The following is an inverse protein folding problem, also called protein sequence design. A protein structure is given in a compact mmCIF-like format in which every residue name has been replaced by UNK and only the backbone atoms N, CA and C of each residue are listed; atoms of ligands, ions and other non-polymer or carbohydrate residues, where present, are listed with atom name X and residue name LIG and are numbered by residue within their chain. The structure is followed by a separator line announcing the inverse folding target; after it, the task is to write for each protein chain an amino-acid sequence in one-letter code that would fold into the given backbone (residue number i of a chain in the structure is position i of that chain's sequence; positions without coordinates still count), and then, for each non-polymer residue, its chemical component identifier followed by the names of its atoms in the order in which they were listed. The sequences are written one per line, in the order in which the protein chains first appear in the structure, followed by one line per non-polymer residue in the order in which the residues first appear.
data_IF_598092050378
#
_entry.id   IF_598092050378
#
_cell.length_a   1.000
_cell.length_b   1.000
_cell.length_c   1.000
_cell.angle_alpha   90.00
_cell.angle_beta   90.00
_cell.angle_gamma   90.00
#
_symmetry.space_group_name_H-M   'P 1'
#
loop_
_entity.id
_entity.type
_entity.pdbx_description
1 polymer ?
#
# COMPACT_ATOMS: atom_id res chain seq x y z
N UNK A 1 32.19 34.60 -0.39
CA UNK A 1 31.21 33.45 -1.16
C UNK A 1 31.92 32.19 -2.06
N UNK A 2 32.74 31.55 -1.37
CA UNK A 2 33.07 30.05 -1.96
C UNK A 2 32.55 29.02 -1.06
N UNK A 3 32.06 28.61 -0.06
CA UNK A 3 32.05 27.95 0.94
C UNK A 3 30.58 27.36 0.45
N UNK A 4 29.87 27.72 -0.57
CA UNK A 4 28.31 27.04 -0.52
C UNK A 4 28.34 26.72 -2.18
N UNK A 5 29.43 26.15 -2.89
CA UNK A 5 29.56 25.96 -3.86
C UNK A 5 29.77 23.91 -3.76
N UNK A 6 30.64 23.62 -2.72
CA UNK A 6 30.87 22.37 -1.98
C UNK A 6 29.79 22.01 -1.45
N UNK A 7 28.88 22.46 -0.88
CA UNK A 7 27.68 21.84 -0.43
C UNK A 7 26.86 21.46 -1.40
N UNK A 8 26.67 21.84 -2.30
CA UNK A 8 25.80 22.05 -3.43
C UNK A 8 26.36 20.74 -4.50
N UNK A 9 27.81 20.49 -4.40
CA UNK A 9 28.41 19.32 -5.67
C UNK A 9 27.54 18.32 -5.65
N UNK A 10 27.40 17.69 -4.14
CA UNK A 10 26.76 15.86 -3.85
C UNK A 10 25.10 16.27 -4.43
N UNK A 11 24.95 17.15 -4.42
CA UNK A 11 23.11 17.25 -4.91
C UNK A 11 23.00 17.14 -6.60
N UNK A 12 24.13 18.25 -6.85
CA UNK A 12 24.50 18.46 -8.50
C UNK A 12 24.32 17.13 -9.02
N UNK A 13 25.56 16.33 -8.26
CA UNK A 13 25.78 14.84 -8.76
C UNK A 13 24.99 13.86 -8.69
N UNK A 14 24.41 14.41 -7.65
CA UNK A 14 23.03 13.17 -7.09
C UNK A 14 21.52 13.33 -8.25
N UNK A 15 21.28 14.76 -8.76
CA UNK A 15 20.27 14.95 -9.66
C UNK A 15 21.08 14.61 -11.07
N UNK A 16 22.03 14.91 -11.24
CA UNK A 16 22.67 13.88 -12.63
C UNK A 16 22.55 12.64 -12.95
N UNK A 17 23.13 12.21 -11.74
CA UNK A 17 22.56 10.14 -11.88
C UNK A 17 21.35 10.06 -11.97
N UNK A 18 20.42 10.57 -11.44
CA UNK A 18 19.10 10.45 -11.32
C UNK A 18 18.23 10.81 -12.28
N UNK A 19 19.09 11.55 -12.95
CA UNK A 19 18.42 12.14 -14.25
C UNK A 19 18.62 11.17 -15.44
N UNK A 20 20.05 10.63 -15.55
CA UNK A 20 20.63 9.52 -16.18
C UNK A 20 19.94 8.25 -15.89
N UNK A 21 19.84 7.82 -14.83
CA UNK A 21 19.28 6.68 -14.28
C UNK A 21 17.54 7.08 -14.98
N UNK A 22 17.03 7.69 -14.84
CA UNK A 22 15.29 7.96 -15.34
C UNK A 22 15.27 8.16 -16.63
N UNK A 23 16.65 9.11 -17.77
CA UNK A 23 16.66 9.25 -18.99
C UNK A 23 16.74 7.89 -19.66
N UNK A 24 17.36 6.77 -18.93
CA UNK A 24 17.09 5.17 -19.08
C UNK A 24 15.73 4.66 -19.58
N UNK A 25 14.84 5.22 -18.51
CA UNK A 25 13.58 4.80 -18.45
C UNK A 25 12.63 4.88 -19.82
N UNK A 26 13.21 6.22 -20.75
CA UNK A 26 12.45 7.19 -21.57
C UNK A 26 13.12 6.32 -22.97
N UNK A 27 14.43 5.24 -22.57
CA UNK A 27 15.04 4.91 -24.19
C UNK A 27 14.80 3.32 -24.50
N UNK A 28 14.23 2.62 -23.35
CA UNK A 28 13.63 1.61 -23.84
C UNK A 28 12.43 1.13 -23.80
N UNK A 29 11.81 2.37 -23.91
CA UNK A 29 9.86 2.56 -24.08
C UNK A 29 10.48 2.84 -26.04
N UNK A 30 11.36 2.90 -26.57
CA UNK A 30 11.84 2.75 -27.97
C UNK A 30 12.18 1.60 -28.62
N UNK A 31 11.18 0.89 -29.29
CA UNK A 31 11.61 -0.75 -29.79
C UNK A 31 12.72 -0.76 -30.85
N UNK A 32 13.82 -1.73 -30.36
CA UNK A 32 14.79 -2.40 -31.80
C UNK A 32 14.55 -3.77 -31.43
N UNK A 33 14.12 -4.62 -32.38
CA UNK A 33 14.41 -5.95 -32.75
C UNK A 33 15.98 -6.22 -32.26
N UNK A 34 16.49 -7.07 -31.61
CA UNK A 34 17.84 -7.87 -32.10
C UNK A 34 18.63 -9.02 -31.07
N UNK A 35 18.41 -9.84 -32.23
CA UNK A 35 18.60 -11.43 -31.30
C UNK A 35 20.06 -11.25 -30.83
N UNK A 36 20.49 -11.52 -29.62
CA UNK A 36 21.58 -12.37 -29.11
C UNK A 36 21.89 -13.03 -27.76
N UNK A 37 21.90 -14.51 -27.87
CA UNK A 37 21.90 -15.48 -27.22
C UNK A 37 22.80 -14.93 -26.02
N UNK A 38 22.23 -15.60 -24.73
CA UNK A 38 23.18 -16.02 -23.70
C UNK A 38 22.49 -16.21 -22.17
N UNK A 39 22.22 -17.42 -22.00
CA UNK A 39 22.02 -17.77 -20.49
C UNK A 39 20.72 -17.80 -19.56
N UNK A 40 19.42 -18.69 -20.51
CA UNK A 40 18.36 -18.90 -19.68
C UNK A 40 18.36 -19.29 -18.03
N UNK A 41 18.23 -17.83 -17.29
CA UNK A 41 17.74 -18.68 -16.16
C UNK A 41 15.75 -18.48 -16.13
N UNK A 42 15.42 -19.46 -16.59
CA UNK A 42 14.21 -19.61 -16.48
C UNK A 42 13.55 -19.40 -15.49
N UNK A 43 13.02 -18.14 -15.65
CA UNK A 43 11.41 -17.94 -14.91
C UNK A 43 10.66 -17.88 -15.89
N UNK A 44 9.89 -18.79 -15.56
CA UNK A 44 9.00 -19.03 -16.24
C UNK A 44 7.54 -18.11 -16.76
N UNK A 45 7.19 -17.58 -17.37
CA UNK A 45 6.09 -16.67 -17.78
C UNK A 45 5.00 -17.63 -16.92
N UNK A 46 4.16 -18.01 -16.44
CA UNK A 46 3.10 -18.81 -16.57
C UNK A 46 1.74 -17.29 -15.73
N UNK A 47 1.05 -17.16 -16.60
CA UNK A 47 -0.20 -16.41 -16.31
C UNK A 47 -1.41 -17.95 -16.23
N UNK A 48 -1.13 -18.10 -14.62
CA UNK A 48 -2.20 -19.48 -14.23
C UNK A 48 -2.43 -19.43 -12.96
N UNK A 49 -3.42 -18.87 -12.59
CA UNK A 49 -4.70 -18.93 -11.47
C UNK A 49 -5.65 -18.40 -12.05
N UNK A 50 -7.01 -18.83 -11.91
CA UNK A 50 -8.14 -17.78 -12.36
C UNK A 50 -8.49 -16.78 -11.32
N UNK A 51 -8.24 -15.12 -11.41
CA UNK A 51 -8.11 -13.88 -10.16
C UNK A 51 -9.40 -14.43 -9.44
N UNK A 52 -9.29 -15.10 -8.50
CA UNK A 52 -10.78 -15.75 -7.86
C UNK A 52 -10.99 -14.08 -6.82
N UNK A 53 -10.24 -13.53 -6.95
CA UNK A 53 -10.73 -12.04 -6.17
C UNK A 53 -10.17 -12.86 -4.32
N UNK A 54 -9.52 -11.72 -3.37
CA UNK A 54 -9.57 -12.03 -2.08
C UNK A 54 -10.44 -13.04 -1.50
N UNK A 55 -11.71 -12.94 -1.11
CA UNK A 55 -12.76 -13.92 -0.61
C UNK A 55 -12.12 -15.13 -1.09
N UNK A 56 -12.11 -15.73 -2.33
CA UNK A 56 -11.80 -16.88 -3.14
C UNK A 56 -10.66 -17.44 -2.53
N UNK A 57 -9.25 -16.61 -2.51
CA UNK A 57 -7.73 -16.87 -3.05
C UNK A 57 -8.11 -17.02 -1.04
N UNK A 58 -8.23 -16.16 -0.21
CA UNK A 58 -7.70 -16.13 0.92
C UNK A 58 -9.15 -16.52 2.38
N UNK A 59 -9.51 -16.25 2.11
CA UNK A 59 -10.73 -16.27 3.16
C UNK A 59 -11.52 -17.83 3.05
N UNK A 60 -12.11 -18.33 1.98
CA UNK A 60 -13.08 -19.40 1.88
C UNK A 60 -12.16 -20.20 2.16
N UNK A 61 -10.68 -20.61 1.27
CA UNK A 61 -9.84 -21.85 2.02
C UNK A 61 -9.96 -22.03 3.26
N UNK A 62 -10.41 -21.19 3.99
CA UNK A 62 -10.21 -21.54 5.13
C UNK A 62 -11.47 -21.99 6.04
N UNK A 63 -12.73 -22.07 5.26
CA UNK A 63 -13.64 -22.46 5.43
C UNK A 63 -14.67 -21.06 6.25
N UNK A 64 -14.77 -19.76 6.00
CA UNK A 64 -15.47 -18.46 6.28
C UNK A 64 -16.25 -18.13 5.29
N UNK A 65 -17.24 -17.93 5.54
CA UNK A 65 -17.79 -16.96 4.67
C UNK A 65 -17.60 -15.44 3.96
N UNK A 66 -17.60 -15.43 2.85
CA UNK A 66 -17.17 -14.05 2.26
C UNK A 66 -17.73 -13.33 1.57
N UNK A 67 -17.98 -11.94 1.42
CA UNK A 67 -18.53 -11.01 0.54
C UNK A 67 -17.70 -9.89 -0.25
N UNK A 68 -17.54 -10.04 -1.75
CA UNK A 68 -16.78 -8.99 -2.10
C UNK A 68 -17.99 -7.65 -2.06
N UNK A 69 -17.66 -6.46 -1.83
CA UNK A 69 -18.03 -5.41 -2.41
C UNK A 69 -17.48 -4.42 -3.20
N UNK A 70 -18.31 -3.19 -4.08
CA UNK A 70 -17.76 -2.35 -4.16
C UNK A 70 -18.27 -1.00 -4.08
N UNK A 71 -17.00 0.26 -3.68
CA UNK A 71 -17.82 1.34 -3.21
C UNK A 71 -16.67 2.20 -4.03
N UNK A 72 -18.11 3.29 -4.59
CA UNK A 72 -17.62 4.41 -5.30
C UNK A 72 -17.18 5.34 -4.68
N UNK A 73 -16.06 6.28 -4.50
CA UNK A 73 -15.87 7.69 -4.50
C UNK A 73 -16.33 8.36 -5.35
N UNK A 74 -16.35 9.92 -4.36
CA UNK A 74 -17.10 10.76 -4.73
C UNK A 74 -16.28 11.55 -6.18
N UNK A 75 -14.94 11.69 -5.85
CA UNK A 75 -13.97 11.55 -7.44
C UNK A 75 -14.02 10.58 -8.39
N UNK A 76 -14.79 9.34 -8.26
CA UNK A 76 -14.87 8.44 -9.40
C UNK A 76 -14.32 7.29 -9.28
N UNK A 77 -13.30 6.77 -7.98
CA UNK A 77 -12.56 5.34 -7.72
C UNK A 77 -13.43 4.65 -7.53
N UNK A 78 -13.08 3.06 -7.84
CA UNK A 78 -14.03 1.72 -7.15
C UNK A 78 -12.98 1.13 -6.62
N UNK A 79 -13.29 0.93 -5.41
CA UNK A 79 -12.95 0.80 -4.21
C UNK A 79 -13.50 -1.04 -4.01
N UNK A 80 -12.56 -2.33 -3.75
CA UNK A 80 -13.04 -3.42 -3.60
C UNK A 80 -12.79 -3.07 -2.02
N UNK A 81 -14.08 -4.07 -1.02
CA UNK A 81 -13.87 -4.17 -0.09
C UNK A 81 -14.45 -5.71 0.39
N UNK A 82 -13.61 -6.51 1.03
CA UNK A 82 -14.14 -7.85 1.18
C UNK A 82 -14.92 -7.19 2.94
N UNK A 83 -15.51 -8.64 3.03
CA UNK A 83 -16.28 -8.74 4.29
C UNK A 83 -16.44 -9.97 4.79
N UNK A 84 -15.97 -10.55 5.86
CA UNK A 84 -16.12 -11.87 6.90
C UNK A 84 -17.23 -11.73 8.17
N UNK A 85 -18.57 -11.60 7.40
CA UNK A 85 -19.73 -11.69 8.19
C UNK A 85 -19.63 -12.67 9.57
N UNK A 86 -18.74 -14.00 9.76
CA UNK A 86 -19.20 -15.19 10.35
C UNK A 86 -17.46 -15.66 10.63
N UNK A 87 -17.60 -15.73 11.95
CA UNK A 87 -16.51 -16.88 12.15
C UNK A 87 -16.76 -18.29 11.65
N UNK A 88 -15.66 -19.76 11.89
CA UNK A 88 -16.30 -20.77 10.97
C UNK A 88 -17.36 -21.48 12.07
N UNK A 89 -17.17 -21.32 13.38
CA UNK A 89 -17.96 -21.98 13.81
C UNK A 89 -19.67 -21.51 14.20
N UNK A 90 -19.23 -20.15 13.75
CA UNK A 90 -20.94 -19.67 14.43
C UNK A 90 -22.28 -20.12 13.26
N UNK A 91 -22.70 -20.81 15.15
CA UNK A 91 -23.60 -21.94 14.61
C UNK A 91 -25.04 -20.80 14.44
N UNK A 92 -24.92 -20.63 13.70
CA UNK A 92 -26.41 -19.54 13.51
C UNK A 92 -27.87 -18.43 14.68
N UNK A 93 -27.02 -17.64 14.50
CA UNK A 93 -27.62 -16.65 14.84
C UNK A 93 -27.31 -15.27 14.67
N UNK A 94 -28.37 -14.26 13.48
CA UNK A 94 -28.04 -13.48 13.13
C UNK A 94 -27.44 -12.14 13.82
N UNK A 95 -27.24 -12.33 15.34
CA UNK A 95 -27.33 -11.16 16.51
C UNK A 95 -26.33 -10.28 14.95
N UNK A 96 -26.95 -8.94 15.46
CA UNK A 96 -25.97 -7.24 15.08
C UNK A 96 -24.65 -7.41 16.01
N UNK A 97 -23.70 -7.94 14.71
CA UNK A 97 -22.33 -8.16 15.30
C UNK A 97 -22.39 -6.44 14.93
N UNK A 98 -20.85 -6.21 15.44
CA UNK A 98 -20.67 -4.97 15.82
C UNK A 98 -19.48 -4.89 14.63
N UNK A 99 -19.24 -4.04 13.37
CA UNK A 99 -18.60 -4.12 12.65
C UNK A 99 -17.16 -3.34 13.25
N UNK A 100 -15.88 -4.02 12.18
CA UNK A 100 -14.43 -3.57 12.43
C UNK A 100 -14.09 -2.95 11.26
N UNK A 101 -13.82 -1.85 10.55
CA UNK A 101 -12.94 -1.81 9.42
C UNK A 101 -11.28 -1.47 9.41
N UNK A 102 -10.81 -2.56 8.75
CA UNK A 102 -9.52 -2.63 8.32
C UNK A 102 -9.06 -2.24 7.40
N UNK A 103 -7.73 -1.21 7.94
CA UNK A 103 -6.96 -0.70 6.17
C UNK A 103 -5.84 -0.36 6.93
N UNK A 104 -5.37 -1.04 5.45
CA UNK A 104 -3.80 -1.22 5.34
C UNK A 104 -3.24 -0.28 4.62
N UNK A 105 -1.81 -0.10 5.13
CA UNK A 105 -0.61 1.09 5.55
C UNK A 105 -0.42 1.31 3.70
N UNK A 106 0.25 2.02 2.99
CA UNK A 106 1.13 2.42 2.36
C UNK A 106 2.09 0.71 1.51
N UNK A 107 2.07 0.70 0.34
CA UNK A 107 2.51 -0.29 -0.38
C UNK A 107 1.95 -1.91 -0.14
N UNK A 108 0.54 -1.81 0.33
CA UNK A 108 -0.09 -2.74 1.37
C UNK A 108 -1.75 -3.38 0.36
N UNK A 109 -2.08 -3.99 0.58
CA UNK A 109 -3.49 -4.06 0.18
C UNK A 109 -4.64 -5.21 1.40
N UNK A 110 -5.75 -4.93 1.35
CA UNK A 110 -6.26 -5.82 2.39
C UNK A 110 -5.93 -7.26 2.62
N UNK A 111 -5.12 -7.83 2.08
CA UNK A 111 -4.76 -9.37 2.10
C UNK A 111 -3.95 -9.60 3.42
N UNK A 112 -2.83 -7.95 3.89
CA UNK A 112 -2.50 -8.05 5.20
C UNK A 112 -2.93 -8.83 6.04
N UNK A 113 -4.58 -8.16 6.24
CA UNK A 113 -5.25 -8.65 7.31
C UNK A 113 -5.22 -10.33 7.82
N UNK A 114 -4.84 -11.28 6.57
CA UNK A 114 -5.20 -11.92 6.35
C UNK A 114 -4.41 -13.34 5.47
N UNK A 115 -2.46 -12.72 5.60
CA UNK A 115 -1.92 -13.42 5.63
C UNK A 115 -1.18 -15.02 6.22
N UNK A 116 -1.81 -14.83 6.84
CA UNK A 116 -1.12 -16.23 7.94
C UNK A 116 -2.38 -16.84 8.49
N UNK A 117 -2.66 -17.61 8.94
CA UNK A 117 -2.94 -18.72 9.52
C UNK A 117 -4.63 -18.03 10.22
N UNK A 118 -5.61 -18.95 10.39
CA UNK A 118 -7.05 -17.83 11.11
C UNK A 118 -6.40 -17.92 12.40
N UNK A 119 -5.68 -18.35 13.25
CA UNK A 119 -5.42 -18.09 14.46
C UNK A 119 -4.39 -17.12 14.71
N UNK A 120 -3.47 -16.45 13.78
CA UNK A 120 -2.56 -15.66 13.54
C UNK A 120 -2.86 -14.74 12.78
N UNK A 121 -3.57 -14.14 12.18
CA UNK A 121 -4.32 -13.04 10.81
C UNK A 121 -5.46 -12.45 11.76
N UNK A 122 -5.43 -11.33 11.93
CA UNK A 122 -6.30 -10.53 12.75
C UNK A 122 -8.02 -10.47 11.82
N UNK A 123 -7.87 -10.53 11.18
CA UNK A 123 -9.32 -10.32 9.81
C UNK A 123 -10.01 -12.03 10.27
N UNK A 124 -9.63 -12.99 10.14
CA UNK A 124 -9.80 -14.25 10.98
C UNK A 124 -9.96 -14.18 12.58
N UNK A 125 -9.35 -13.67 13.38
CA UNK A 125 -9.30 -13.80 14.62
C UNK A 125 -10.38 -12.80 15.11
N UNK A 126 -11.04 -11.85 14.74
CA UNK A 126 -12.24 -11.13 14.84
C UNK A 126 -13.47 -11.90 14.38
N UNK A 127 -13.27 -12.21 13.59
CA UNK A 127 -14.67 -13.24 12.59
C UNK A 127 -14.32 -14.12 13.67
N UNK A 128 -14.11 -15.06 14.39
CA UNK A 128 -13.83 -15.66 14.90
C UNK A 128 -14.03 -15.70 16.59
N UNK A 129 -14.03 -14.04 16.97
CA UNK A 129 -14.50 -13.54 17.88
C UNK A 129 -15.94 -12.45 17.60
N UNK A 130 -16.22 -12.82 16.67
CA UNK A 130 -17.95 -12.56 16.59
C UNK A 130 -18.02 -10.74 16.27
N UNK A 131 -17.21 -10.72 15.80
CA UNK A 131 -17.07 -9.20 15.11
C UNK A 131 -17.75 -9.59 13.62
N UNK A 132 -18.40 -8.15 13.03
CA UNK A 132 -18.55 -8.17 11.61
C UNK A 132 -17.49 -7.74 10.63
N UNK A 133 -16.41 -8.17 10.25
CA UNK A 133 -15.17 -7.40 9.93
C UNK A 133 -15.06 -7.26 8.37
N UNK A 134 -14.46 -5.92 8.02
CA UNK A 134 -14.10 -5.28 6.83
C UNK A 134 -13.50 -5.11 6.51
N UNK A 135 -12.95 -5.47 5.30
CA UNK A 135 -11.21 -5.10 4.98
C UNK A 135 -11.45 -4.18 3.82
N UNK A 136 -11.05 -3.28 3.82
CA UNK A 136 -10.72 -2.25 2.50
C UNK A 136 -9.73 -2.45 1.75
N UNK A 137 -9.33 -1.81 0.63
CA UNK A 137 -8.77 -1.85 -0.36
C UNK A 137 -8.82 -0.24 -1.11
N UNK A 138 -7.64 0.59 -0.91
CA UNK A 138 -7.21 1.62 -1.13
C UNK A 138 -7.54 2.18 -2.54
N UNK A 139 -7.64 3.15 -3.63
CA UNK A 139 -7.38 3.47 -4.53
C UNK A 139 -5.96 2.62 -5.48
N UNK A 140 -5.92 2.26 -6.52
CA UNK A 140 -4.91 1.88 -6.91
C UNK A 140 -4.06 0.74 -6.59
N UNK A 141 -4.61 -0.09 -5.40
CA UNK A 141 -4.50 -1.92 -5.36
C UNK A 141 -4.95 -2.29 -6.12
N UNK A 142 -4.27 -3.69 -6.60
CA UNK A 142 -4.75 -4.62 -7.42
C UNK A 142 -5.96 -5.08 -7.39
N UNK A 143 -6.75 -4.92 -6.61
CA UNK A 143 -8.54 -4.86 -6.32
C UNK A 143 -8.94 -3.75 -6.47
N UNK A 144 -8.52 -2.32 -6.53
CA UNK A 144 -9.07 -1.29 -6.68
C UNK A 144 -8.23 -0.20 -8.01
N UNK A 145 -7.84 -1.44 -8.64
CA UNK A 145 -8.15 -0.30 -10.02
C UNK A 145 -8.52 -0.05 -11.20
N UNK A 146 -9.96 -0.04 -9.93
CA UNK A 146 -10.90 0.86 -11.30
C UNK A 146 -10.88 2.51 -11.10
N UNK A 147 -11.94 3.19 -11.93
CA UNK A 147 -12.47 4.50 -12.47
C UNK A 147 -13.63 4.17 -12.86
N UNK A 148 -14.85 5.23 -12.62
CA UNK A 148 -15.54 5.32 -13.35
C UNK A 148 -15.72 6.35 -14.73
N UNK A 149 -14.30 6.95 -14.93
CA UNK A 149 -13.68 7.34 -16.05
C UNK A 149 -12.00 7.24 -16.27
N UNK A 150 -11.84 7.29 -15.71
CA UNK A 150 -10.16 6.99 -16.46
C UNK A 150 -9.57 5.50 -16.21
N UNK A 151 -8.77 5.29 -16.92
CA UNK A 151 -7.88 4.12 -16.99
C UNK A 151 -6.56 4.16 -16.13
N UNK A 152 -6.22 2.89 -15.26
CA UNK A 152 -5.20 3.08 -14.60
C UNK A 152 -4.01 3.75 -15.35
N UNK A 153 -4.10 3.16 -16.94
CA UNK A 153 -2.49 3.43 -17.77
C UNK A 153 -2.60 5.22 -18.30
N UNK A 154 -3.58 5.81 -17.50
CA UNK A 154 -3.62 7.46 -17.36
C UNK A 154 -3.03 7.77 -16.80
N UNK A 155 -2.09 8.96 -16.63
CA UNK A 155 -1.83 9.60 -15.74
C UNK A 155 -2.55 10.24 -14.64
N UNK A 156 -3.38 10.87 -15.25
CA UNK A 156 -4.65 11.55 -14.61
C UNK A 156 -5.16 10.59 -13.26
N UNK A 157 -5.33 9.21 -13.50
CA UNK A 157 -5.79 8.25 -12.79
C UNK A 157 -5.23 8.31 -11.25
N UNK A 158 -3.74 8.37 -11.69
CA UNK A 158 -2.44 8.39 -10.48
C UNK A 158 -2.13 9.88 -9.81
N UNK A 159 -3.01 10.79 -10.14
CA UNK A 159 -2.93 12.38 -9.72
C UNK A 159 -3.56 12.43 -7.94
N UNK A 160 -3.18 11.70 -7.18
CA UNK A 160 -3.58 11.47 -5.89
C UNK A 160 -2.64 11.28 -4.96
N UNK A 161 -2.81 11.99 -3.39
CA UNK A 161 -2.22 11.46 -2.15
C UNK A 161 -2.82 10.88 -1.38
N UNK A 162 -2.42 10.27 -0.24
CA UNK A 162 -2.76 10.34 1.52
C UNK A 162 -4.31 11.51 1.41
N UNK A 163 -4.18 12.50 0.84
CA UNK A 163 -5.19 13.61 1.11
C UNK A 163 -6.25 12.89 0.16
N UNK A 164 -6.06 12.80 -0.98
CA UNK A 164 -7.47 12.08 -1.68
C UNK A 164 -7.98 11.01 -0.66
N UNK A 165 -7.14 10.06 -0.11
CA UNK A 165 -7.32 9.10 0.27
C UNK A 165 -8.23 9.29 1.76
N UNK A 166 -8.31 10.61 2.36
CA UNK A 166 -8.65 11.20 3.62
C UNK A 166 -9.97 11.57 2.99
N UNK A 167 -10.11 12.26 1.84
CA UNK A 167 -11.14 12.99 1.42
C UNK A 167 -12.38 12.21 1.06
N UNK A 168 -11.51 11.27 0.49
CA UNK A 168 -12.54 10.32 -0.62
C UNK A 168 -12.68 8.98 -0.22
N UNK A 169 -11.69 8.37 0.05
CA UNK A 169 -11.54 6.73 0.00
C UNK A 169 -12.02 6.27 1.37
N UNK A 170 -11.71 6.76 2.35
CA UNK A 170 -11.98 6.74 3.74
C UNK A 170 -13.65 6.93 4.22
N UNK A 171 -14.51 8.33 3.89
CA UNK A 171 -15.84 8.31 3.86
C UNK A 171 -16.61 7.41 3.06
N UNK A 172 -15.92 7.46 1.74
CA UNK A 172 -17.28 6.21 1.20
C UNK A 172 -17.26 5.23 1.79
N UNK A 173 -16.25 4.55 2.06
CA UNK A 173 -15.59 3.41 2.75
C UNK A 173 -16.49 2.97 4.00
N UNK A 174 -16.70 3.71 4.87
CA UNK A 174 -17.18 4.41 6.19
C UNK A 174 -18.85 4.45 6.30
N UNK A 175 -19.10 5.28 5.45
CA UNK A 175 -20.20 5.41 4.90
C UNK A 175 -21.25 3.98 4.23
N UNK A 176 -20.30 3.14 3.16
CA UNK A 176 -21.14 1.88 3.35
C UNK A 176 -21.30 0.99 4.17
N UNK A 177 -20.11 1.18 4.55
CA UNK A 177 -20.08 -0.29 6.27
C UNK A 177 -21.34 0.44 7.64
N UNK A 178 -21.11 1.75 7.56
CA UNK A 178 -22.20 2.12 8.22
C UNK A 178 -23.67 2.08 7.84
N UNK A 179 -23.91 2.31 6.49
CA UNK A 179 -25.39 1.97 5.59
C UNK A 179 -25.45 0.62 5.90
N UNK A 180 -24.61 -0.48 5.39
CA UNK A 180 -24.65 -1.73 5.09
C UNK A 180 -25.44 -2.33 6.44
N UNK A 181 -24.65 -1.91 7.46
CA UNK A 181 -24.66 -2.53 8.84
C UNK A 181 -25.80 -1.75 9.58
N UNK A 182 -26.29 -1.21 8.83
CA UNK A 182 -27.77 -0.43 9.48
C UNK A 182 -27.73 0.65 10.35
N UNK A 183 -26.54 1.51 10.37
CA UNK A 183 -26.10 2.56 10.99
C UNK A 183 -25.50 2.26 12.15
N UNK A 184 -24.32 1.12 12.23
CA UNK A 184 -23.97 0.88 13.58
C UNK A 184 -22.61 1.53 13.40
N UNK A 185 -21.84 2.12 14.27
CA UNK A 185 -20.78 2.91 14.98
C UNK A 185 -19.76 1.51 14.74
N UNK A 186 -18.73 1.62 14.07
CA UNK A 186 -17.94 0.60 13.95
C UNK A 186 -16.48 1.18 13.86
N UNK A 187 -15.71 -0.21 14.74
CA UNK A 187 -14.42 0.20 14.86
C UNK A 187 -13.50 0.36 13.96
N UNK A 188 -12.49 1.20 14.03
CA UNK A 188 -11.47 1.12 13.18
C UNK A 188 -9.95 0.79 13.53
N UNK A 189 -9.50 -0.15 12.32
CA UNK A 189 -8.04 -0.47 12.86
C UNK A 189 -7.43 -0.10 11.83
N UNK A 190 -6.16 0.69 11.41
CA UNK A 190 -5.46 1.20 10.96
C UNK A 190 -4.02 0.82 11.22
N UNK A 191 -3.34 0.39 9.78
CA UNK A 191 -1.71 0.23 10.16
C UNK A 191 -1.27 1.25 9.37
N UNK A 192 0.06 1.87 9.72
CA UNK A 192 0.94 2.69 9.26
C UNK A 192 0.02 3.87 8.34
N UNK A 193 0.48 3.83 6.90
CA UNK A 193 -0.40 4.99 6.37
C UNK A 193 -2.30 4.89 6.63
N UNK A 194 -2.73 3.93 6.64
CA UNK A 194 -4.23 3.91 7.50
C UNK A 194 -4.85 4.40 8.72
N UNK A 195 -3.61 4.66 9.63
CA UNK A 195 -3.45 5.39 10.84
C UNK A 195 -3.82 6.83 10.75
N UNK A 196 -2.51 7.05 9.58
CA UNK A 196 -2.51 8.51 9.36
C UNK A 196 -3.94 9.55 8.85
N UNK A 197 -4.61 8.40 7.98
CA UNK A 197 -5.94 8.63 7.08
C UNK A 197 -6.63 8.90 8.40
N UNK A 198 -7.00 8.16 9.53
CA UNK A 198 -7.54 8.07 10.33
C UNK A 198 -7.24 9.31 11.66
N UNK A 199 -6.23 9.71 11.57
CA UNK A 199 -5.71 10.95 12.77
C UNK A 199 -5.97 12.40 11.62
N UNK A 200 -5.80 12.11 10.34
CA UNK A 200 -6.15 13.76 9.56
C UNK A 200 -7.74 13.53 9.88
N UNK A 201 -8.31 12.48 9.52
CA UNK A 201 -9.83 12.74 9.25
C UNK A 201 -10.66 12.99 10.64
N UNK A 202 -9.62 12.43 11.59
CA UNK A 202 -10.67 12.55 12.90
C UNK A 202 -10.60 13.86 13.62
N UNK A 203 -9.51 14.51 13.44
CA UNK A 203 -8.64 15.49 13.55
C UNK A 203 -9.12 16.87 13.26
N UNK A 204 -10.44 16.72 12.24
CA UNK A 204 -10.93 17.85 11.34
C UNK A 204 -12.75 17.32 11.87
N UNK A 205 -12.76 16.87 12.79
CA UNK A 205 -14.34 16.02 13.38
C UNK A 205 -14.79 15.26 12.24
N UNK A 206 -14.14 15.02 11.03
CA UNK A 206 -14.68 14.53 10.30
C UNK A 206 -15.14 12.49 10.21
N UNK A 207 -16.20 11.85 10.29
CA UNK A 207 -16.42 10.06 10.23
C UNK A 207 -16.64 10.41 11.78
N UNK A 208 -16.61 11.26 13.17
CA UNK A 208 -16.75 10.76 14.32
C UNK A 208 -18.59 10.10 14.86
N UNK A 209 -19.28 10.77 14.19
CA UNK A 209 -20.82 9.88 14.41
C UNK A 209 -20.63 8.52 13.81
N UNK A 210 -19.61 7.99 13.04
CA UNK A 210 -19.95 6.27 12.61
C UNK A 210 -18.80 5.92 12.93
N UNK A 211 -17.85 6.22 14.21
CA UNK A 211 -16.75 5.41 14.63
C UNK A 211 -17.10 5.05 15.98
N UNK A 212 -16.96 3.94 16.38
CA UNK A 212 -16.83 3.41 17.69
C UNK A 212 -15.66 3.96 19.01
N UNK A 213 -14.68 3.00 18.11
CA UNK A 213 -12.82 3.26 18.39
C UNK A 213 -12.37 3.41 17.73
N UNK A 214 -10.97 3.52 17.48
CA UNK A 214 -9.76 3.50 16.68
C UNK A 214 -8.75 2.53 17.16
N UNK A 215 -7.91 1.77 16.71
CA UNK A 215 -6.74 1.37 17.00
C UNK A 215 -5.77 1.65 16.06
N UNK A 216 -4.96 1.98 16.03
CA UNK A 216 -3.69 2.60 15.22
C UNK A 216 -2.27 1.69 15.49
N UNK A 217 -1.98 0.86 14.61
CA UNK A 217 -0.82 -0.09 14.71
C UNK A 217 0.14 0.47 13.88
N UNK A 218 1.28 1.00 14.54
CA UNK A 218 2.34 1.55 13.86
C UNK A 218 2.15 3.01 13.76
N UNK A 219 1.57 3.69 14.44
CA UNK A 219 0.76 4.93 13.61
C UNK A 219 1.87 6.21 13.15
N UNK A 220 1.19 6.74 12.20
CA UNK A 220 2.21 7.70 11.19
C UNK A 220 1.51 9.06 11.66
N UNK A 221 2.23 10.22 11.71
CA UNK A 221 1.46 11.96 12.07
C UNK A 221 2.46 12.13 11.28
N UNK A 222 3.90 12.11 11.97
CA UNK A 222 5.11 12.86 11.19
C UNK A 222 5.54 12.13 11.14
N UNK A 223 7.27 12.00 9.72
CA UNK A 223 7.68 10.97 9.40
C UNK A 223 9.34 11.40 9.45
N UNK A 224 9.67 13.16 10.43
CA UNK A 224 11.20 13.55 10.62
C UNK A 224 11.74 12.89 11.51
N UNK A 225 11.65 11.56 12.20
CA UNK A 225 12.12 10.69 13.03
C UNK A 225 11.80 9.63 12.44
N UNK A 226 12.01 9.14 11.43
CA UNK A 226 12.04 8.37 10.36
C UNK A 226 13.18 7.34 10.44
N UNK A 227 13.69 6.42 10.79
CA UNK A 227 15.12 5.46 11.14
C UNK A 227 15.28 4.77 10.33
N UNK A 228 14.63 4.59 9.37
CA UNK A 228 14.95 3.35 8.35
C UNK A 228 15.80 4.37 7.21
N UNK A 229 17.11 3.70 7.00
CA UNK A 229 18.10 4.37 5.96
C UNK A 229 17.27 4.51 4.35
N UNK A 230 16.76 3.85 3.97
CA UNK A 230 16.06 3.80 2.53
C UNK A 230 14.91 4.51 2.51
N UNK A 231 13.95 4.75 3.28
CA UNK A 231 12.96 5.91 3.45
C UNK A 231 13.60 7.22 3.34
N UNK A 232 14.77 7.52 4.58
CA UNK A 232 15.00 8.62 5.09
C UNK A 232 15.67 9.10 3.88
N UNK A 233 16.65 8.32 3.28
CA UNK A 233 17.47 8.84 1.63
C UNK A 233 16.57 8.77 0.71
N UNK A 234 15.62 8.03 0.29
CA UNK A 234 14.91 8.15 -0.40
C UNK A 234 13.84 9.70 -0.19
N UNK A 235 13.70 10.00 1.05
CA UNK A 235 13.18 11.36 0.75
C UNK A 235 14.18 12.03 0.87
N UNK A 236 15.10 12.27 0.90
CA UNK A 236 15.96 13.33 1.08
C UNK A 236 16.68 13.76 -0.46
N UNK A 237 16.54 12.71 -1.30
CA UNK A 237 17.30 12.88 -2.69
C UNK A 237 15.90 13.15 -3.52
N UNK A 238 14.65 13.54 -2.68
CA UNK A 238 13.80 13.52 -3.55
C UNK A 238 13.42 13.01 -4.74
N UNK A 239 13.29 11.92 -4.40
CA UNK A 239 13.34 10.87 -5.35
C UNK A 239 11.83 10.69 -6.18
N UNK A 240 10.98 10.84 -4.95
CA UNK A 240 9.59 10.81 -5.84
C UNK A 240 9.26 11.66 -6.31
N UNK A 241 9.78 13.05 -6.64
CA UNK A 241 9.63 14.22 -7.28
C UNK A 241 10.43 14.02 -8.57
N UNK A 242 11.60 13.58 -8.41
CA UNK A 242 12.46 12.85 -9.94
C UNK A 242 11.44 11.97 -10.69
N UNK A 243 11.10 10.75 -9.99
CA UNK A 243 10.26 10.05 -10.58
C UNK A 243 8.70 10.74 -11.20
N UNK A 244 8.38 11.43 -10.73
CA UNK A 244 7.05 11.95 -10.88
C UNK A 244 7.55 13.13 -12.21
N UNK A 245 8.08 14.03 -11.96
CA UNK A 245 8.56 14.79 -13.27
C UNK A 245 8.89 14.10 -14.20
N UNK A 246 9.77 12.80 -14.05
CA UNK A 246 9.92 11.68 -15.44
C UNK A 246 9.02 10.79 -15.97
N UNK A 247 7.72 11.16 -15.10
CA UNK A 247 6.78 10.18 -15.86
C UNK A 247 6.54 9.02 -15.28
N UNK A 248 6.26 8.71 -14.25
CA UNK A 248 6.14 7.87 -13.38
C UNK A 248 5.04 7.88 -12.45
N UNK A 249 3.93 7.65 -12.60
CA UNK A 249 2.78 9.02 -12.19
C UNK A 249 2.27 6.82 -10.84
N UNK A 250 2.32 5.99 -11.48
CA UNK A 250 2.48 4.55 -10.68
C UNK A 250 3.66 4.41 -10.33
N UNK A 251 4.15 4.16 -8.97
CA UNK A 251 5.62 3.85 -8.21
C UNK A 251 4.64 2.54 -8.01
N UNK A 252 4.91 1.10 -8.93
CA UNK A 252 5.25 -0.14 -8.42
C UNK A 252 6.61 -0.73 -8.14
N UNK A 253 6.69 -0.65 -6.63
CA UNK A 253 8.00 -1.12 -5.63
C UNK A 253 8.62 -2.51 -6.65
N UNK A 254 7.41 -3.51 -7.46
CA UNK A 254 8.30 -4.57 -7.90
C UNK A 254 8.86 -4.18 -9.47
N UNK A 255 8.47 -2.86 -10.21
CA UNK A 255 8.71 -2.18 -11.07
C UNK A 255 10.55 -1.37 -11.41
N UNK A 256 11.13 -1.37 -12.90
CA UNK A 256 12.16 -0.72 -12.57
C UNK A 256 12.41 0.30 -12.56
N UNK A 257 11.31 1.37 -12.26
CA UNK A 257 11.80 2.51 -11.25
C UNK A 257 12.31 2.27 -9.59
N UNK A 258 11.79 1.28 -8.44
CA UNK A 258 12.18 0.75 -7.31
C UNK A 258 13.50 0.05 -7.37
N UNK A 259 13.12 -0.75 -8.70
CA UNK A 259 14.67 -1.32 -8.95
C UNK A 259 15.73 -0.63 -8.81
N UNK A 260 16.16 0.32 -9.79
CA UNK A 260 16.90 1.19 -10.07
C UNK A 260 17.14 2.45 -8.80
N UNK A 261 16.34 2.15 -8.27
CA UNK A 261 15.97 3.35 -6.32
C UNK A 261 17.03 2.54 -5.72
N UNK A 262 16.44 1.30 -5.73
CA UNK A 262 17.39 -0.04 -4.85
C UNK A 262 18.65 -0.21 -5.10
N UNK A 263 18.98 0.11 -5.99
CA UNK A 263 20.17 -0.30 -6.74
C UNK A 263 21.16 0.75 -6.06
N UNK A 264 21.08 2.13 -6.31
CA UNK A 264 21.25 3.04 -6.15
C UNK A 264 21.56 3.40 -4.61
N UNK A 265 20.62 3.20 -4.08
CA UNK A 265 20.88 3.22 -2.25
C UNK A 265 21.77 2.09 -1.50
N UNK A 266 21.61 0.68 -2.08
CA UNK A 266 22.31 0.03 -1.74
C UNK A 266 23.62 -0.17 -2.69
N UNK A 267 24.06 0.79 -3.25
CA UNK A 267 25.36 1.02 -3.83
C UNK A 267 26.51 2.28 -2.42
N UNK A 268 25.39 2.79 -1.84
CA UNK A 268 26.26 3.14 -0.46
C UNK A 268 26.38 2.58 0.58
N UNK A 269 27.63 3.00 1.17
CA UNK A 269 28.46 1.68 1.86
C UNK A 269 27.59 1.54 3.26
N UNK A 270 26.77 2.64 3.50
CA UNK A 270 26.07 2.82 4.39
C UNK A 270 25.05 1.94 5.14
N UNK A 271 24.30 1.34 3.56
CA UNK A 271 23.68 0.62 3.50
C UNK A 271 23.39 -1.01 3.71
N UNK A 272 22.72 -1.48 4.03
CA UNK A 272 22.93 -2.89 4.13
C UNK A 272 21.68 -3.57 3.69
N UNK A 273 21.81 -3.87 2.04
CA UNK A 273 20.60 -4.48 1.51
C UNK A 273 20.57 -6.07 1.09
N UNK A 274 21.41 -6.34 1.89
CA UNK A 274 20.88 -8.06 2.03
C UNK A 274 19.78 -8.09 2.71
N UNK A 275 19.59 -7.73 3.71
CA UNK A 275 17.73 -7.60 4.10
C UNK A 275 17.21 -6.47 4.08
N UNK A 276 16.27 -6.81 2.85
CA UNK A 276 15.74 -5.52 2.64
C UNK A 276 14.36 -5.01 3.52
N UNK A 277 14.02 -6.65 4.50
CA UNK A 277 12.71 -6.48 5.05
C UNK A 277 13.03 -5.71 6.57
N UNK A 278 14.12 -6.08 6.82
CA UNK A 278 14.79 -5.15 7.84
C UNK A 278 14.78 -3.45 7.63
N UNK A 279 15.59 -3.52 6.29
CA UNK A 279 15.75 -2.06 6.20
C UNK A 279 14.94 -0.94 6.10
N UNK A 280 13.51 -1.66 5.71
CA UNK A 280 12.53 -0.76 5.58
C UNK A 280 11.41 -1.43 7.37
N UNK A 281 11.14 -2.32 7.61
CA UNK A 281 10.55 -2.20 8.79
C UNK A 281 11.40 -2.33 10.17
N UNK A 282 12.61 -2.36 10.05
CA UNK A 282 13.56 -1.97 11.55
C UNK A 282 13.95 -3.71 11.52
N UNK A 283 14.80 -3.77 12.48
CA UNK A 283 15.22 -5.10 13.49
C UNK A 283 13.90 -5.57 14.09
N UNK A 284 13.89 -7.07 13.23
CA UNK A 284 12.44 -7.67 14.57
C UNK A 284 13.10 -9.06 15.09
N UNK A 285 12.85 -9.57 15.72
CA UNK A 285 13.19 -10.53 16.59
C UNK A 285 12.62 -11.55 16.37
N UNK A 286 11.03 -11.27 15.94
CA UNK A 286 10.23 -12.55 16.44
C UNK A 286 9.29 -12.68 15.06
N UNK A 287 9.61 -12.19 13.91
CA UNK A 287 9.34 -11.65 12.30
C UNK A 287 10.05 -13.57 12.33
N UNK A 288 9.03 -14.31 12.03
CA UNK A 288 8.94 -15.79 11.35
C UNK A 288 9.71 -15.34 9.82
N UNK A 289 10.51 -15.76 9.55
CA UNK A 289 11.30 -15.46 8.21
C UNK A 289 10.39 -16.34 7.21
N UNK A 290 10.17 -17.73 7.68
CA UNK A 290 9.21 -17.77 6.54
C UNK A 290 8.17 -17.74 6.08
N UNK A 291 7.89 -16.51 6.62
CA UNK A 291 6.23 -15.44 6.10
C UNK A 291 6.73 -14.27 5.24
N UNK A 292 8.41 -14.26 4.85
CA UNK A 292 8.70 -13.69 4.01
C UNK A 292 8.65 -13.44 2.62
N UNK A 293 8.11 -15.13 2.09
CA UNK A 293 8.52 -15.84 0.72
C UNK A 293 6.71 -15.34 0.79
N UNK A 294 5.71 -15.58 1.88
CA UNK A 294 4.21 -15.11 1.30
C UNK A 294 4.11 -13.70 1.37
N UNK A 295 4.64 -13.03 2.27
CA UNK A 295 4.96 -11.61 2.16
C UNK A 295 4.65 -11.41 0.77
N UNK A 296 6.39 -11.85 0.08
CA UNK A 296 6.56 -11.01 -1.43
C UNK A 296 5.84 -11.47 -2.56
N UNK A 297 4.88 -12.40 -2.20
CA UNK A 297 3.72 -13.15 -3.62
C UNK A 297 2.66 -12.18 -3.14
N UNK A 298 2.43 -11.14 -2.42
CA UNK A 298 1.12 -10.52 -2.44
C UNK A 298 1.54 -8.97 -2.35
N UNK A 299 2.68 -8.79 -1.53
CA UNK A 299 3.06 -7.75 -1.10
C UNK A 299 4.84 -7.18 -2.09
N UNK A 300 5.07 -6.10 -2.09
CA UNK A 300 4.48 -4.41 -2.18
C UNK A 300 3.35 -4.51 -3.39
N UNK A 301 2.23 -3.86 -3.10
CA UNK A 301 1.23 -3.25 -4.19
C UNK A 301 2.22 -1.87 -4.63
N UNK A 302 1.41 -1.23 -5.41
CA UNK A 302 1.46 -0.08 -6.37
C UNK A 302 0.66 0.80 -5.45
N UNK A 303 1.15 2.14 -5.80
CA UNK A 303 1.13 3.67 -5.12
C UNK A 303 0.80 4.85 -6.24
N UNK A 304 0.32 5.57 -5.86
CA UNK A 304 0.99 6.90 -6.74
C UNK A 304 1.82 7.21 -6.10
N UNK A 305 2.78 7.90 -7.25
CA UNK A 305 3.94 8.35 -7.13
C UNK A 305 4.17 10.11 -5.90
N UNK A 306 2.66 10.26 -6.50
CA UNK A 306 2.41 11.89 -5.80
C UNK A 306 1.64 11.64 -4.22
N UNK A 307 1.70 10.24 -3.91
CA UNK A 307 1.24 10.07 -2.69
C UNK A 307 2.88 9.71 -1.78
N UNK A 308 3.83 9.27 -2.29
CA UNK A 308 5.08 8.89 -2.26
C UNK A 308 5.43 10.46 -1.66
N UNK A 309 5.57 11.64 -2.90
CA UNK A 309 5.86 12.91 -2.64
C UNK A 309 5.54 13.55 -1.09
N UNK A 310 3.68 13.37 -1.26
CA UNK A 310 3.50 13.50 -0.08
C UNK A 310 4.15 13.31 1.57
N UNK A 311 4.11 11.93 1.99
CA UNK A 311 4.59 11.85 2.64
C UNK A 311 5.93 11.87 2.56
N UNK A 312 6.69 12.14 2.14
CA UNK A 312 8.71 12.40 1.81
C UNK A 312 8.57 14.20 2.62
N UNK A 313 7.46 14.92 2.05
CA UNK A 313 6.93 16.30 2.22
C UNK A 313 6.94 16.46 3.92
N UNK A 314 7.11 15.29 4.80
CA UNK A 314 6.27 15.47 6.14
C UNK A 314 7.90 14.98 6.78
N UNK A 315 8.62 14.56 6.61
CA UNK A 315 10.19 13.89 6.87
C UNK A 315 10.67 15.11 7.05
N UNK A 316 10.31 16.56 6.60
CA UNK A 316 11.26 17.91 7.04
C UNK A 316 10.24 18.72 7.83
#
# INVERSE_FOLDING_TARGET
MANNLRSLLPWVLCSVFMIDAAIGVRKDSSSSHGTRDSASLGLVQAPTSSDKGTCKSRVEIYGYECEEHHVTTKDGYILSIQRIPNGRSATTQRARKTPVLLQHGVFMDGITWLMSSPDESLGYILADKGYDVWISNSRGTKYSLQHTRLSPRDPAYWEWSWDELVAFDLPATFEYVYRHTGHQKLHYVGHSQGTLMALASFSEHHLLHMVRSAALLCPIAYMNEVKSPIARNAAYAFVAETYYWLGTYEFDPLGDAAHRLISEICSRPDVNCNDMVTSFTGKNCCLNTSYVPIFLEHEPQSTATKNLIHLAQRAF
#
